data_IF_994430839319
#
_entry.id   IF_994430839319
#
_cell.length_a   1.000
_cell.length_b   1.000
_cell.length_c   1.000
_cell.angle_alpha   90.00
_cell.angle_beta   90.00
_cell.angle_gamma   90.00
#
_symmetry.space_group_name_H-M   'P 1'
#
loop_
_entity.id
_entity.type
_entity.pdbx_description
1 polymer ?
#
# COMPACT_ATOMS: atom_id res chain seq x y z
N UNK A 1 -60.67 15.29 -31.70
CA UNK A 1 -60.12 13.45 -31.14
C UNK A 1 -59.36 12.68 -31.53
N UNK A 2 -58.75 12.72 -32.61
CA UNK A 2 -57.85 12.01 -32.56
C UNK A 2 -56.23 12.63 -32.85
N UNK A 3 -56.24 13.52 -32.28
CA UNK A 3 -54.68 14.54 -32.13
C UNK A 3 -54.51 14.25 -30.77
N UNK A 4 -55.88 14.38 -29.44
CA UNK A 4 -56.17 13.96 -28.24
C UNK A 4 -55.44 13.42 -27.71
N UNK A 5 -56.44 11.95 -28.65
CA UNK A 5 -55.72 10.72 -28.25
C UNK A 5 -53.98 10.60 -28.71
N UNK A 6 -53.63 10.94 -29.40
CA UNK A 6 -51.90 10.93 -29.73
C UNK A 6 -51.32 11.29 -28.88
N UNK A 7 -51.45 12.70 -28.22
CA UNK A 7 -50.67 13.33 -27.18
C UNK A 7 -51.32 12.64 -25.81
N UNK A 8 -51.76 11.94 -25.57
CA UNK A 8 -52.17 11.24 -24.27
C UNK A 8 -51.35 10.09 -24.63
N UNK A 9 -51.10 9.31 -25.76
CA UNK A 9 -50.12 8.28 -26.17
C UNK A 9 -48.30 8.61 -26.21
N UNK A 10 -48.15 9.91 -26.46
CA UNK A 10 -46.88 10.10 -26.33
C UNK A 10 -46.65 10.59 -24.60
N UNK A 11 -47.84 11.50 -24.43
CA UNK A 11 -47.35 11.27 -22.73
C UNK A 11 -47.63 10.36 -21.89
N UNK A 12 -48.34 9.26 -22.01
CA UNK A 12 -48.00 7.92 -21.27
C UNK A 12 -47.04 7.17 -21.80
N UNK A 13 -46.42 7.45 -23.16
CA UNK A 13 -44.77 6.82 -23.04
C UNK A 13 -43.78 7.92 -22.36
N UNK A 14 -44.29 9.08 -22.37
CA UNK A 14 -42.84 9.75 -21.99
C UNK A 14 -42.87 9.21 -20.38
N UNK A 15 -44.08 9.39 -19.58
CA UNK A 15 -44.13 8.97 -18.23
C UNK A 15 -43.34 7.52 -17.75
N UNK A 16 -43.25 6.70 -18.53
CA UNK A 16 -42.98 5.34 -18.67
C UNK A 16 -41.40 4.54 -18.43
N UNK A 17 -40.72 5.83 -18.07
CA UNK A 17 -38.73 5.76 -17.93
C UNK A 17 -38.24 6.78 -16.66
N UNK A 18 -39.38 6.74 -15.61
CA UNK A 18 -38.53 6.29 -14.49
C UNK A 18 -38.86 5.31 -14.09
N UNK A 19 -38.39 4.13 -15.17
CA UNK A 19 -38.36 2.52 -14.24
C UNK A 19 -37.79 2.68 -12.60
N UNK A 20 -38.29 2.10 -11.96
CA UNK A 20 -37.83 1.92 -10.71
C UNK A 20 -36.03 1.82 -10.76
N UNK A 21 -36.00 2.52 -10.45
CA UNK A 21 -34.26 2.71 -10.27
C UNK A 21 -33.64 1.76 -9.39
N UNK A 22 -33.70 0.26 -9.55
CA UNK A 22 -33.58 -0.21 -8.33
C UNK A 22 -32.35 -0.23 -7.48
N UNK A 23 -32.73 -0.32 -6.61
CA UNK A 23 -31.78 0.03 -5.45
C UNK A 23 -30.82 -0.52 -5.33
N UNK A 24 -29.61 0.05 -5.20
CA UNK A 24 -28.45 -1.48 -5.86
C UNK A 24 -28.23 -1.54 -3.86
N UNK A 25 -27.62 -2.65 -3.74
CA UNK A 25 -27.92 -3.43 -2.36
C UNK A 25 -26.54 -4.25 -2.32
N UNK A 26 -25.87 -4.27 -1.45
CA UNK A 26 -25.42 -5.42 -0.93
C UNK A 26 -24.93 -6.52 -1.42
N UNK A 27 -26.20 -6.98 -1.16
CA UNK A 27 -26.31 -8.46 -1.55
C UNK A 27 -25.78 -8.45 -2.64
N UNK A 28 -26.46 -7.46 -3.85
CA UNK A 28 -26.42 -7.76 -5.33
C UNK A 28 -24.68 -7.94 -5.33
N UNK A 29 -23.88 -6.39 -4.99
CA UNK A 29 -22.22 -6.69 -4.98
C UNK A 29 -21.84 -8.38 -4.60
N UNK A 30 -22.81 -8.82 -3.45
CA UNK A 30 -22.11 -10.58 -3.35
C UNK A 30 -22.56 -11.41 -4.13
N UNK A 31 -23.63 -11.47 -4.85
CA UNK A 31 -24.00 -11.97 -5.72
C UNK A 31 -22.91 -12.21 -6.97
N UNK A 32 -22.38 -10.72 -7.58
CA UNK A 32 -22.02 -10.27 -8.46
C UNK A 32 -20.62 -10.90 -8.05
N UNK A 33 -20.11 -10.72 -6.94
CA UNK A 33 -18.51 -11.69 -6.58
C UNK A 33 -18.45 -13.03 -6.79
N UNK A 34 -20.01 -13.93 -6.16
CA UNK A 34 -19.92 -14.95 -6.50
C UNK A 34 -19.56 -15.93 -7.55
N UNK A 35 -20.76 -14.82 -8.86
CA UNK A 35 -20.44 -15.32 -9.71
C UNK A 35 -19.04 -14.92 -10.95
N UNK A 36 -18.40 -14.08 -10.07
CA UNK A 36 -17.32 -13.54 -10.56
C UNK A 36 -17.24 -12.46 -11.61
N UNK A 37 -18.27 -11.88 -11.59
CA UNK A 37 -18.93 -10.59 -12.95
C UNK A 37 -18.62 -9.19 -11.73
N UNK A 38 -16.90 -9.68 -11.99
CA UNK A 38 -16.71 -8.16 -11.73
C UNK A 38 -16.79 -6.86 -12.22
N UNK A 39 -17.18 -6.43 -13.47
CA UNK A 39 -17.62 -5.41 -13.96
C UNK A 39 -19.41 -5.15 -13.14
N UNK A 40 -20.03 -5.88 -12.88
CA UNK A 40 -21.27 -5.96 -12.28
C UNK A 40 -21.28 -5.36 -10.75
N UNK A 41 -20.27 -5.81 -9.92
CA UNK A 41 -19.53 -5.37 -8.63
C UNK A 41 -19.75 -3.32 -8.84
N UNK A 42 -18.84 -3.14 -10.00
CA UNK A 42 -17.83 -1.96 -10.27
C UNK A 42 -19.32 -1.56 -10.33
N UNK A 43 -20.31 -1.68 -11.30
CA UNK A 43 -21.28 -0.70 -11.83
C UNK A 43 -22.72 -0.59 -10.72
N UNK A 44 -22.62 -1.75 -10.00
CA UNK A 44 -23.71 -1.54 -8.64
C UNK A 44 -23.13 -0.99 -8.10
N UNK A 45 -21.60 -0.98 -7.50
CA UNK A 45 -21.55 0.13 -6.51
C UNK A 45 -21.55 1.29 -7.06
N UNK A 46 -21.00 1.81 -8.07
CA UNK A 46 -21.36 3.23 -8.75
C UNK A 46 -22.79 3.73 -8.53
N UNK A 47 -23.87 2.97 -9.09
CA UNK A 47 -25.28 3.34 -8.41
C UNK A 47 -25.36 3.46 -6.90
N UNK A 48 -24.74 3.05 -5.88
CA UNK A 48 -24.80 3.07 -4.61
C UNK A 48 -24.42 4.67 -4.15
N UNK A 49 -23.12 4.68 -4.88
CA UNK A 49 -22.62 5.85 -4.76
C UNK A 49 -23.55 7.11 -4.96
N UNK A 50 -24.29 7.09 -6.42
CA UNK A 50 -25.02 8.30 -6.79
C UNK A 50 -26.06 7.89 -6.38
N UNK A 51 -26.64 7.05 -5.49
CA UNK A 51 -27.60 6.47 -4.35
C UNK A 51 -27.52 7.70 -2.79
N UNK A 52 -25.95 8.03 -2.47
CA UNK A 52 -25.25 8.46 -1.22
C UNK A 52 -24.14 7.49 -0.99
N UNK A 53 -23.90 7.50 0.18
CA UNK A 53 -22.93 7.04 1.18
C UNK A 53 -22.98 5.63 0.85
N UNK A 54 -22.19 4.92 0.12
CA UNK A 54 -22.47 3.24 -0.20
C UNK A 54 -21.57 2.61 1.09
N UNK A 55 -21.95 1.65 1.69
CA UNK A 55 -21.82 0.97 2.99
C UNK A 55 -20.21 0.40 2.47
N UNK A 56 -19.21 0.73 3.58
CA UNK A 56 -17.91 0.34 3.71
C UNK A 56 -17.70 -0.89 4.19
N UNK A 57 -18.06 -2.12 4.12
CA UNK A 57 -18.33 -3.15 4.08
C UNK A 57 -18.22 -4.03 2.27
N UNK A 58 -18.78 -3.08 1.36
CA UNK A 58 -18.30 -3.16 -0.08
C UNK A 58 -17.11 -3.21 -0.48
N UNK A 59 -16.21 -2.37 0.09
CA UNK A 59 -14.87 -1.38 0.10
C UNK A 59 -13.97 -2.78 -0.66
N UNK A 60 -13.95 -4.35 0.33
CA UNK A 60 -13.07 -4.80 -0.05
C UNK A 60 -13.32 -5.71 -0.82
N UNK A 61 -14.66 -5.68 -1.54
CA UNK A 61 -15.35 -6.31 -2.58
C UNK A 61 -14.73 -5.64 -4.23
N UNK A 62 -15.29 -4.48 -3.60
CA UNK A 62 -15.10 -2.89 -5.06
C UNK A 62 -13.41 -3.81 -5.07
N UNK A 63 -12.55 -3.25 -4.46
CA UNK A 63 -10.92 -3.26 -4.44
C UNK A 63 -10.54 -4.92 -5.00
N UNK A 64 -11.12 -6.12 -4.88
CA UNK A 64 -10.82 -7.46 -5.47
C UNK A 64 -11.54 -7.13 -6.64
N UNK A 65 -12.73 -6.57 -7.22
CA UNK A 65 -13.32 -6.63 -8.39
C UNK A 65 -12.07 -6.03 -9.15
N UNK A 66 -11.36 -4.42 -8.86
CA UNK A 66 -10.47 -3.76 -10.13
C UNK A 66 -9.50 -4.44 -9.97
N UNK A 67 -9.03 -5.56 -9.05
CA UNK A 67 -7.95 -6.09 -9.13
C UNK A 67 -8.20 -7.56 -10.23
N UNK A 68 -9.37 -8.60 -10.06
CA UNK A 68 -9.71 -9.24 -11.35
C UNK A 68 -9.69 -8.52 -12.81
N UNK A 69 -10.21 -7.18 -12.61
CA UNK A 69 -10.12 -6.55 -13.70
C UNK A 69 -8.59 -6.10 -14.46
N UNK A 70 -7.78 -6.55 -13.62
CA UNK A 70 -6.66 -5.57 -13.94
C UNK A 70 -5.92 -4.45 -13.88
N UNK A 71 -7.55 -3.50 -13.13
CA UNK A 71 -6.71 -1.77 -12.70
C UNK A 71 -6.45 -2.46 -11.41
N UNK A 72 -4.56 -2.62 -11.32
CA UNK A 72 -4.55 -2.69 -10.18
C UNK A 72 -4.07 -1.57 -9.30
N UNK A 73 -4.15 -0.70 -10.14
CA UNK A 73 -4.57 1.33 -9.57
C UNK A 73 -5.45 1.54 -8.74
N UNK A 74 -6.45 1.34 -9.20
CA UNK A 74 -7.57 1.31 -8.58
C UNK A 74 -7.71 0.31 -7.49
N UNK A 75 -7.76 -0.78 -7.63
CA UNK A 75 -7.20 -1.99 -6.49
C UNK A 75 -6.66 -1.31 -5.47
N UNK A 76 -6.06 -0.73 -5.49
CA UNK A 76 -4.51 -0.43 -4.64
C UNK A 76 -5.70 0.91 -3.30
N UNK A 77 -5.91 1.75 -4.09
CA UNK A 77 -6.52 2.94 -3.88
C UNK A 77 -8.15 2.36 -2.92
N UNK A 78 -8.49 1.55 -3.36
CA UNK A 78 -9.74 0.70 -2.68
C UNK A 78 -8.75 0.19 -1.38
N UNK A 79 -8.25 -0.79 -1.54
CA UNK A 79 -7.30 -1.18 -0.55
C UNK A 79 -7.07 -0.62 0.48
N UNK A 80 -6.53 0.50 -0.01
CA UNK A 80 -5.92 2.04 0.89
C UNK A 80 -6.98 2.38 1.82
N UNK A 81 -8.23 2.86 1.22
CA UNK A 81 -9.41 3.13 1.38
C UNK A 81 -9.91 2.11 2.78
N UNK A 82 -10.13 0.77 2.29
CA UNK A 82 -10.74 -0.46 3.18
C UNK A 82 -9.98 -0.47 4.29
N UNK A 83 -8.48 -0.58 4.16
CA UNK A 83 -7.47 -0.62 5.49
C UNK A 83 -7.52 1.07 6.88
N UNK A 84 -7.79 2.16 5.83
CA UNK A 84 -8.21 3.08 7.13
C UNK A 84 -8.93 3.30 7.63
N UNK A 85 -10.35 2.33 7.32
CA UNK A 85 -11.18 1.85 8.03
C UNK A 85 -11.15 0.67 9.06
N UNK A 86 -10.78 -0.25 8.29
CA UNK A 86 -10.81 -1.31 9.22
C UNK A 86 -9.05 -2.25 8.78
N UNK A 87 -8.21 -1.71 10.10
CA UNK A 87 -6.80 -1.73 9.58
C UNK A 87 -6.38 -3.34 9.77
N UNK A 88 -7.65 -4.04 10.29
CA UNK A 88 -7.20 -5.48 10.88
C UNK A 88 -7.97 -6.52 9.37
N UNK A 89 -8.49 -5.99 8.39
CA UNK A 89 -8.80 -6.99 7.60
C UNK A 89 -7.69 -7.74 6.32
N UNK A 90 -8.10 -8.66 7.05
CA UNK A 90 -6.20 -9.53 6.84
C UNK A 90 -6.77 -9.66 5.07
N UNK A 91 -7.92 -9.97 4.22
CA UNK A 91 -8.63 -10.45 2.91
C UNK A 91 -7.97 -9.58 2.21
N UNK A 92 -8.17 -7.98 2.76
CA UNK A 92 -7.61 -6.77 1.88
C UNK A 92 -6.42 -6.64 1.66
N UNK A 93 -5.75 -7.00 2.92
CA UNK A 93 -3.68 -7.11 3.31
C UNK A 93 -3.51 -8.03 1.78
N UNK A 94 -4.12 -9.32 1.78
CA UNK A 94 -3.67 -10.60 1.14
C UNK A 94 -3.67 -9.90 -0.06
N UNK A 95 -4.91 -9.25 -0.61
CA UNK A 95 -4.71 -8.79 -1.49
C UNK A 95 -3.76 -7.31 -2.00
N UNK A 96 -3.21 -6.96 -1.64
CA UNK A 96 -2.09 -5.91 -1.54
C UNK A 96 -0.83 -6.64 -1.22
N UNK A 97 -0.80 -7.71 -1.19
CA UNK A 97 0.26 -8.39 -1.33
C UNK A 97 -0.04 -9.06 -2.88
N UNK A 98 -0.95 -9.57 -3.21
CA UNK A 98 -0.88 -9.49 -4.73
C UNK A 98 -0.80 -8.98 -5.81
N UNK A 99 -1.31 -7.43 -5.20
CA UNK A 99 -1.03 -5.78 -6.54
C UNK A 99 0.54 -5.95 -6.32
N UNK A 100 1.24 -5.71 -4.86
CA UNK A 100 2.75 -5.99 -5.41
C UNK A 100 3.38 -6.43 -6.08
N UNK A 101 2.67 -8.38 -6.25
CA UNK A 101 3.41 -9.28 -6.64
C UNK A 101 2.87 -8.53 -8.36
N UNK A 102 1.77 -8.00 -9.40
CA UNK A 102 1.15 -7.82 -10.31
C UNK A 102 2.17 -6.73 -10.50
N UNK A 103 2.86 -6.08 -9.74
CA UNK A 103 3.32 -4.62 -9.81
C UNK A 103 5.11 -5.08 -10.05
N UNK A 104 4.91 -6.39 -10.10
CA UNK A 104 6.96 -6.52 -9.97
C UNK A 104 7.44 -6.56 -8.74
N UNK A 105 7.15 -6.29 -8.17
CA UNK A 105 7.52 -6.04 -6.34
C UNK A 105 7.70 -7.06 -5.15
N UNK A 106 7.83 -8.39 -5.96
CA UNK A 106 7.77 -9.36 -5.10
C UNK A 106 8.18 -9.54 -3.56
N UNK A 107 9.44 -8.95 -2.94
CA UNK A 107 9.54 -8.74 -1.88
C UNK A 107 8.78 -7.96 -1.10
N UNK A 108 8.24 -6.94 -1.40
CA UNK A 108 7.13 -6.26 -0.77
C UNK A 108 5.97 -7.04 -0.36
N UNK A 109 5.50 -7.50 -1.20
CA UNK A 109 4.53 -8.97 -1.41
C UNK A 109 4.70 -10.02 0.17
N UNK A 110 6.33 -10.49 0.11
CA UNK A 110 6.41 -11.41 1.35
C UNK A 110 6.86 -10.54 2.58
N UNK A 111 7.07 -9.47 2.20
CA UNK A 111 6.96 -8.64 3.64
C UNK A 111 5.75 -8.58 4.04
N UNK A 112 4.75 -8.08 3.55
CA UNK A 112 3.13 -8.38 3.89
C UNK A 112 2.55 -9.65 4.05
N UNK A 113 3.14 -10.21 3.97
CA UNK A 113 2.76 -11.86 3.94
C UNK A 113 3.06 -11.90 5.85
N UNK A 114 4.38 -11.65 5.50
CA UNK A 114 4.92 -12.36 6.86
C UNK A 114 4.38 -11.35 8.13
N UNK A 115 4.47 -9.97 7.78
CA UNK A 115 3.51 -8.85 8.52
C UNK A 115 2.04 -9.62 8.83
N UNK A 116 1.25 -10.14 7.90
CA UNK A 116 0.01 -10.61 8.09
C UNK A 116 0.29 -12.20 9.06
N UNK A 117 0.88 -12.72 9.01
CA UNK A 117 1.65 -13.98 9.68
C UNK A 117 1.89 -13.10 11.07
N UNK A 118 2.39 -13.02 11.01
CA UNK A 118 2.94 -12.09 12.57
C UNK A 118 2.18 -11.63 13.76
N UNK A 119 1.25 -10.72 12.96
CA UNK A 119 0.01 -9.66 13.19
C UNK A 119 -1.13 -10.48 13.75
N UNK A 120 -1.60 -11.11 12.87
CA UNK A 120 -3.23 -12.10 12.74
C UNK A 120 -2.49 -13.44 12.86
N UNK A 121 -1.04 -14.43 13.23
CA UNK A 121 -1.26 -15.93 13.02
C UNK A 121 -2.13 -16.55 13.10
N UNK A 122 -2.49 -16.31 14.69
CA UNK A 122 -3.63 -17.29 15.63
C UNK A 122 -4.70 -17.13 14.88
N UNK A 123 -4.88 -15.77 14.71
CA UNK A 123 -6.68 -15.52 13.50
C UNK A 123 -7.05 -16.22 12.46
N UNK A 124 -6.18 -16.69 11.68
CA UNK A 124 -6.25 -16.87 10.22
C UNK A 124 -6.57 -18.06 9.88
N UNK A 125 -7.01 -18.06 9.27
CA UNK A 125 -8.22 -19.17 8.79
C UNK A 125 -7.46 -20.21 7.99
N UNK A 126 -7.66 -21.78 7.70
CA UNK A 126 -6.59 -22.69 7.01
C UNK A 126 -6.69 -21.88 5.27
N UNK A 127 -7.34 -21.66 5.06
CA UNK A 127 -7.74 -21.35 4.24
C UNK A 127 -6.92 -19.88 3.49
N UNK A 128 -7.00 -19.01 4.05
CA UNK A 128 -5.79 -18.10 4.53
C UNK A 128 -4.57 -18.06 4.69
N UNK A 129 -4.73 -19.36 5.21
CA UNK A 129 -3.02 -19.49 5.58
C UNK A 129 -2.29 -20.31 4.07
N UNK A 130 -3.25 -21.24 3.34
CA UNK A 130 -3.08 -21.69 2.03
C UNK A 130 -3.18 -21.24 1.35
N UNK A 131 -3.72 -19.32 0.77
CA UNK A 131 -3.54 -18.87 0.24
C UNK A 131 -2.18 -18.33 -0.12
N UNK A 132 -1.59 -17.84 1.34
CA UNK A 132 -0.60 -16.97 1.40
C UNK A 132 0.81 -18.40 0.67
N UNK A 133 0.66 -19.46 1.71
CA UNK A 133 1.13 -20.46 0.76
C UNK A 133 1.40 -19.92 -0.59
N UNK A 134 0.37 -20.06 -1.37
CA UNK A 134 0.65 -19.98 -2.25
C UNK A 134 0.45 -19.19 -3.42
N UNK A 135 0.60 -17.77 -2.72
CA UNK A 135 1.10 -16.84 -3.15
C UNK A 135 2.46 -16.62 -3.02
N UNK A 136 3.05 -16.35 -1.78
CA UNK A 136 4.21 -16.72 -1.66
C UNK A 136 5.10 -17.70 -2.16
N UNK A 137 5.09 -19.11 -2.13
CA UNK A 137 5.63 -20.01 -2.46
C UNK A 137 7.14 -20.02 -3.29
N UNK A 138 6.67 -19.44 -4.61
CA UNK A 138 7.39 -19.06 -5.37
C UNK A 138 9.16 -18.15 -5.33
N UNK A 139 8.15 -17.16 -5.06
CA UNK A 139 8.82 -15.39 -4.71
C UNK A 139 10.04 -15.95 -3.68
N UNK A 140 9.35 -16.60 -2.29
CA UNK A 140 10.00 -17.01 -1.26
C UNK A 140 11.12 -18.12 -1.71
N UNK A 141 10.77 -19.15 -2.27
CA UNK A 141 12.12 -20.49 -3.07
C UNK A 141 13.01 -20.14 -3.68
N UNK A 142 12.44 -18.56 -4.49
CA UNK A 142 13.76 -18.13 -5.39
C UNK A 142 14.62 -17.52 -4.59
N UNK A 143 14.51 -16.98 -3.12
CA UNK A 143 15.22 -16.17 -2.70
C UNK A 143 15.51 -17.07 -0.73
N UNK A 144 15.75 -18.39 -1.12
CA UNK A 144 15.35 -18.82 0.36
C UNK A 144 16.14 -18.58 2.10
N UNK A 145 17.48 -17.90 1.30
CA UNK A 145 18.31 -17.30 2.66
C UNK A 145 17.86 -15.89 2.93
N UNK A 146 17.42 -15.50 2.24
CA UNK A 146 16.70 -13.88 2.13
C UNK A 146 15.49 -14.39 2.86
N UNK A 147 14.71 -15.20 2.50
CA UNK A 147 13.44 -15.37 3.54
C UNK A 147 13.46 -15.65 4.27
N UNK A 148 14.64 -16.84 5.13
CA UNK A 148 14.78 -17.00 6.57
C UNK A 148 15.20 -15.72 7.30
N UNK A 149 15.86 -14.83 6.72
CA UNK A 149 16.61 -14.11 7.41
C UNK A 149 15.85 -12.63 8.00
N UNK A 150 14.71 -12.17 6.71
CA UNK A 150 13.71 -11.14 6.84
C UNK A 150 12.53 -11.47 6.97
N UNK A 151 11.96 -12.86 6.23
CA UNK A 151 10.40 -13.01 6.35
C UNK A 151 10.39 -14.34 7.41
N UNK A 152 10.68 -14.35 9.10
CA UNK A 152 10.84 -16.31 9.92
C UNK A 152 9.65 -16.37 9.50
N UNK A 153 8.57 -15.98 9.90
CA UNK A 153 7.02 -16.52 9.85
C UNK A 153 6.41 -16.85 8.61
N UNK A 154 7.17 -16.25 7.64
CA UNK A 154 6.73 -17.18 6.07
C UNK A 154 7.34 -17.92 5.33
N UNK A 155 8.78 -18.36 6.10
CA UNK A 155 9.39 -18.91 6.08
C UNK A 155 9.68 -20.25 6.91
N UNK A 156 8.84 -20.17 7.96
CA UNK A 156 8.12 -20.96 9.18
C UNK A 156 6.98 -21.85 8.11
N UNK A 157 6.11 -21.04 8.06
CA UNK A 157 4.55 -21.18 7.13
C UNK A 157 4.99 -22.17 6.06
N UNK A 158 6.01 -21.94 4.94
CA UNK A 158 6.65 -22.35 3.90
C UNK A 158 7.76 -24.03 4.53
N UNK A 159 7.66 -23.97 5.52
CA UNK A 159 8.85 -25.66 5.67
C UNK A 159 10.28 -24.99 5.42
N UNK A 160 10.48 -24.00 4.95
CA UNK A 160 11.93 -23.51 4.63
C UNK A 160 12.99 -23.70 5.40
N UNK A 161 12.94 -24.23 6.62
CA UNK A 161 13.63 -24.72 7.46
C UNK A 161 14.26 -23.76 8.48
N UNK A 162 14.97 -23.94 9.63
CA UNK A 162 15.72 -22.89 10.44
C UNK A 162 16.83 -22.84 10.00
N UNK A 163 16.90 -21.18 9.60
CA UNK A 163 18.80 -21.28 10.15
C UNK A 163 19.49 -21.31 10.84
N UNK A 164 20.36 -22.29 10.88
CA UNK A 164 21.03 -22.41 12.14
C UNK A 164 21.34 -21.47 12.69
N UNK A 165 20.93 -21.55 14.45
CA UNK A 165 20.52 -20.97 15.16
C UNK A 165 21.82 -20.68 15.72
N UNK A 166 22.44 -19.11 15.78
CA UNK A 166 23.46 -18.91 16.52
C UNK A 166 22.54 -18.65 17.80
N UNK A 167 22.92 -19.46 18.94
CA UNK A 167 22.50 -19.50 19.67
C UNK A 167 22.67 -18.18 20.59
N UNK A 168 21.59 -17.10 21.10
CA UNK A 168 21.52 -16.49 22.39
C UNK A 168 20.10 -16.57 23.05
N UNK A 169 20.74 -17.18 24.13
CA UNK A 169 19.93 -17.52 25.28
C UNK A 169 18.38 -16.50 25.42
N UNK A 170 17.74 -17.03 26.20
CA UNK A 170 16.04 -16.58 26.16
C UNK A 170 16.53 -15.51 27.57
N UNK A 171 15.69 -13.93 26.95
CA UNK A 171 15.77 -13.21 27.66
C UNK A 171 14.31 -13.02 28.15
N UNK A 172 13.48 -12.88 29.21
CA UNK A 172 12.45 -12.58 29.87
C UNK A 172 11.72 -11.25 29.05
N UNK A 173 10.39 -11.45 29.58
CA UNK A 173 9.49 -10.32 28.85
C UNK A 173 9.84 -8.67 29.22
N UNK A 174 10.03 -7.75 28.48
CA UNK A 174 10.57 -6.38 28.38
C UNK A 174 9.39 -5.63 28.84
N UNK A 175 9.21 -5.30 29.82
CA UNK A 175 7.86 -4.19 30.25
C UNK A 175 7.97 -3.20 29.72
N UNK A 176 6.98 -2.42 28.58
CA UNK A 176 7.59 -1.19 28.36
C UNK A 176 7.76 -0.06 29.01
N UNK A 177 9.32 0.15 29.01
CA UNK A 177 10.12 1.88 29.64
C UNK A 177 9.82 2.65 28.08
N UNK A 178 9.86 3.82 28.77
CA UNK A 178 10.06 4.83 27.95
C UNK A 178 11.33 5.08 27.28
N UNK A 179 11.94 4.97 26.38
CA UNK A 179 13.15 5.31 25.44
C UNK A 179 13.25 6.69 25.85
N UNK A 180 14.29 6.69 26.87
CA UNK A 180 14.90 7.98 27.40
C UNK A 180 15.83 8.16 26.11
N UNK A 181 15.79 9.74 25.55
CA UNK A 181 16.57 9.90 24.18
C UNK A 181 17.99 9.90 24.56
N UNK A 182 18.37 9.26 24.18
CA UNK A 182 20.59 8.62 24.09
C UNK A 182 20.41 9.20 22.93
N UNK A 183 21.18 9.92 21.99
CA UNK A 183 21.68 9.70 20.72
C UNK A 183 22.71 9.45 20.84
N UNK A 184 22.90 8.74 20.14
CA UNK A 184 24.70 8.55 19.47
C UNK A 184 24.44 9.69 18.17
N UNK A 185 24.41 10.75 17.48
CA UNK A 185 24.59 10.82 16.91
C UNK A 185 25.55 10.21 15.93
N UNK A 186 24.92 9.30 15.09
CA UNK A 186 25.42 8.55 13.64
C UNK A 186 25.87 9.52 12.75
N UNK A 187 27.02 9.95 12.74
CA UNK A 187 27.63 10.67 11.70
C UNK A 187 26.75 10.00 10.23
N UNK A 188 25.75 11.21 10.21
CA UNK A 188 25.14 10.94 8.82
C UNK A 188 25.51 10.90 7.59
N UNK A 189 26.92 11.99 7.45
CA UNK A 189 27.60 11.87 6.22
C UNK A 189 28.92 10.01 5.85
N UNK A 190 29.21 9.94 7.25
CA UNK A 190 29.87 8.49 7.38
C UNK A 190 29.24 7.42 6.91
N UNK A 191 27.82 7.20 7.79
CA UNK A 191 26.93 6.16 7.27
C UNK A 191 26.42 6.13 5.65
N UNK A 192 26.05 7.44 5.04
CA UNK A 192 26.02 7.49 4.15
C UNK A 192 27.11 7.02 2.60
N UNK A 193 28.10 7.38 3.12
CA UNK A 193 29.33 6.44 2.58
C UNK A 193 29.34 5.39 2.88
N UNK A 194 29.10 4.46 3.69
CA UNK A 194 29.00 2.94 4.17
C UNK A 194 28.23 2.28 3.23
N UNK A 195 26.78 3.04 3.00
CA UNK A 195 26.27 2.52 2.20
C UNK A 195 26.83 3.24 1.01
N UNK A 196 27.24 3.47 0.31
CA UNK A 196 27.71 3.89 -0.95
C UNK A 196 28.71 2.73 -1.33
N UNK A 197 29.56 2.51 -0.49
CA UNK A 197 30.62 1.70 -0.75
C UNK A 197 30.24 -0.21 -0.59
N UNK A 198 29.12 -0.07 -0.42
CA UNK A 198 28.61 -1.81 -0.38
C UNK A 198 28.12 -2.05 -1.65
N UNK A 199 28.81 -3.17 -1.82
CA UNK A 199 28.41 -3.86 -3.43
C UNK A 199 27.06 -4.42 -3.33
N UNK A 200 26.09 -3.74 -3.35
CA UNK A 200 24.33 -3.83 -3.83
C UNK A 200 24.23 -2.82 -4.91
N UNK A 201 23.15 -3.36 -5.43
CA UNK A 201 22.22 -2.49 -6.90
C UNK A 201 22.21 -0.67 -6.19
N UNK A 202 22.34 -0.07 -7.38
CA UNK A 202 21.83 1.35 -7.58
C UNK A 202 20.65 1.55 -6.54
N UNK A 203 19.67 0.69 -7.14
CA UNK A 203 18.01 1.08 -6.60
C UNK A 203 17.94 0.35 -4.92
N UNK A 204 18.65 -0.73 -4.71
CA UNK A 204 19.18 -1.23 -2.99
C UNK A 204 19.48 -0.24 -2.22
N UNK A 205 21.04 0.93 -2.70
CA UNK A 205 21.25 1.57 -1.75
C UNK A 205 20.47 2.96 -1.54
N UNK A 206 19.56 3.50 -2.70
CA UNK A 206 18.83 4.63 -2.69
C UNK A 206 17.72 4.55 -1.46
N UNK A 207 17.23 2.99 -1.78
CA UNK A 207 16.18 2.79 -0.83
C UNK A 207 16.46 2.42 0.58
N UNK A 208 18.12 2.02 1.12
CA UNK A 208 18.54 2.43 2.22
C UNK A 208 18.39 3.92 2.53
N UNK A 209 18.90 4.13 1.89
CA UNK A 209 19.29 6.29 1.96
C UNK A 209 18.06 6.68 2.76
N UNK A 210 16.99 6.27 1.70
CA UNK A 210 15.71 6.78 2.11
C UNK A 210 15.06 6.43 3.59
N UNK A 211 15.24 5.25 3.56
CA UNK A 211 14.92 4.84 5.63
C UNK A 211 15.83 4.93 5.89
N UNK A 212 17.34 5.24 6.20
CA UNK A 212 17.88 5.95 6.96
C UNK A 212 17.72 7.81 7.04
N UNK A 213 17.04 8.35 6.30
CA UNK A 213 16.55 9.54 6.41
C UNK A 213 15.22 9.50 6.54
N UNK A 214 14.68 8.72 6.69
CA UNK A 214 13.00 8.23 7.65
C UNK A 214 13.27 8.21 8.99
N UNK A 215 14.36 7.54 9.01
CA UNK A 215 14.93 7.36 10.83
C UNK A 215 15.18 8.71 11.29
N UNK A 216 16.02 9.25 10.60
CA UNK A 216 17.02 10.65 10.82
C UNK A 216 15.61 11.77 11.15
N UNK A 217 14.82 11.82 10.13
CA UNK A 217 13.41 12.57 10.38
C UNK A 217 12.81 12.26 11.53
N UNK A 218 12.51 11.30 11.98
CA UNK A 218 12.02 10.95 13.25
C UNK A 218 12.37 11.60 14.52
N UNK A 219 14.05 11.15 14.35
CA UNK A 219 14.16 11.65 15.01
C UNK A 219 14.82 13.03 15.12
N UNK A 220 14.38 13.82 14.67
CA UNK A 220 14.12 15.01 14.39
C UNK A 220 15.40 15.91 13.80
N UNK A 221 16.66 14.81 13.54
CA UNK A 221 17.92 15.20 12.87
C UNK A 221 17.37 15.83 11.56
N UNK A 222 17.11 16.55 11.21
CA UNK A 222 16.77 17.13 9.90
C UNK A 222 17.86 16.75 8.43
N UNK A 223 19.27 17.64 9.20
CA UNK A 223 20.50 17.77 8.62
C UNK A 223 20.95 16.45 8.29
N UNK A 224 20.52 15.26 9.70
CA UNK A 224 21.04 13.98 8.73
C UNK A 224 20.01 13.23 7.79
N UNK A 225 18.95 13.46 7.86
CA UNK A 225 17.96 13.12 7.31
C UNK A 225 18.30 13.79 5.50
N UNK A 226 18.68 15.11 5.78
CA UNK A 226 18.94 15.98 4.02
C UNK A 226 20.00 15.38 3.64
N UNK A 227 21.39 14.83 4.21
CA UNK A 227 22.82 14.35 3.43
C UNK A 227 22.09 12.79 2.81
N UNK A 228 21.51 12.17 3.59
CA UNK A 228 20.55 11.00 2.93
C UNK A 228 20.00 11.15 1.91
N UNK A 229 19.26 11.84 2.10
CA UNK A 229 18.32 12.52 0.63
C UNK A 229 19.17 12.45 -0.43
N UNK A 230 20.18 13.74 -0.29
CA UNK A 230 21.32 14.03 -0.80
C UNK A 230 21.84 12.79 -1.77
N UNK A 231 22.40 11.98 -1.00
CA UNK A 231 23.41 10.74 -1.26
C UNK A 231 22.13 10.01 -2.33
N UNK A 232 21.21 9.43 -2.02
CA UNK A 232 20.26 9.14 -2.97
C UNK A 232 19.70 9.52 -4.19
N UNK A 233 19.64 10.82 -4.28
CA UNK A 233 19.67 11.77 -5.01
C UNK A 233 20.49 11.78 -6.04
N UNK A 234 21.96 11.71 -5.79
CA UNK A 234 22.86 11.63 -6.58
C UNK A 234 23.30 10.29 -7.16
N UNK A 235 22.82 9.13 -6.67
CA UNK A 235 22.97 7.53 -6.96
C UNK A 235 21.19 7.93 -8.02
N UNK A 236 20.19 8.25 -7.69
CA UNK A 236 19.11 8.38 -8.52
C UNK A 236 18.38 9.63 -8.99
N UNK A 237 18.37 10.53 -9.64
CA UNK A 237 17.62 12.27 -9.81
C UNK A 237 16.76 12.07 -10.01
N UNK A 238 16.13 10.98 -10.47
CA UNK A 238 14.46 10.88 -11.00
C UNK A 238 13.73 9.65 -9.98
N UNK A 239 13.82 9.98 -8.89
CA UNK A 239 13.60 8.77 -8.14
C UNK A 239 12.24 9.66 -7.25
N UNK A 240 10.87 9.43 -7.91
CA UNK A 240 9.82 10.19 -7.65
C UNK A 240 10.02 10.14 -6.01
N UNK A 241 10.31 8.96 -5.02
CA UNK A 241 10.04 8.86 -3.70
C UNK A 241 10.77 9.77 -2.69
N UNK A 242 12.19 9.69 -3.43
CA UNK A 242 13.19 10.66 -2.91
C UNK A 242 13.36 12.23 -2.81
N UNK A 243 12.82 12.31 -3.78
CA UNK A 243 12.07 13.67 -4.48
C UNK A 243 11.21 14.23 -3.90
N UNK A 244 10.09 13.35 -3.20
CA UNK A 244 8.87 13.58 -2.56
C UNK A 244 9.40 13.74 -1.21
N UNK A 245 10.23 12.75 -0.67
CA UNK A 245 10.93 12.76 1.06
C UNK A 245 11.83 13.97 1.03
N UNK A 246 12.33 14.56 0.27
CA UNK A 246 13.42 15.59 0.19
C UNK A 246 12.37 17.26 0.39
N UNK A 247 11.56 17.10 -0.80
CA UNK A 247 11.07 18.53 -0.97
C UNK A 247 9.37 18.66 0.97
N UNK A 248 8.98 17.51 1.06
CA UNK A 248 8.22 17.10 2.50
C UNK A 248 9.71 17.97 3.48
N UNK A 249 11.01 17.74 3.76
CA UNK A 249 11.68 17.78 4.53
C UNK A 249 12.24 19.54 4.43
N UNK A 250 12.14 19.78 3.43
CA UNK A 250 12.50 21.05 3.07
C UNK A 250 11.42 22.04 3.28
N UNK A 251 10.50 21.67 3.02
CA UNK A 251 9.41 22.61 3.91
C UNK A 251 8.87 22.59 5.08
N UNK A 252 9.45 21.18 6.09
CA UNK A 252 9.50 21.50 7.49
C UNK A 252 10.37 22.18 7.78
N UNK A 253 11.58 22.15 6.96
CA UNK A 253 12.81 23.25 7.54
C UNK A 253 12.31 24.68 7.19
N UNK A 254 11.34 25.02 6.56
CA UNK A 254 11.09 26.58 6.16
C UNK A 254 11.39 26.67 4.63
N UNK A 255 12.22 26.24 3.99
CA UNK A 255 12.89 26.35 2.71
C UNK A 255 11.38 26.66 1.69
N UNK A 256 10.58 26.47 1.19
CA UNK A 256 9.61 25.97 0.95
C UNK A 256 9.74 26.55 -0.56
N UNK A 257 10.01 27.69 -0.76
CA UNK A 257 10.79 27.51 -2.58
C UNK A 257 11.71 26.49 -2.89
N UNK A 258 12.66 25.86 -2.15
CA UNK A 258 13.50 24.68 -2.36
C UNK A 258 12.57 23.78 -2.52
N UNK A 259 11.70 23.43 -2.03
CA UNK A 259 10.82 22.48 -0.95
C UNK A 259 9.81 22.18 -2.97
N UNK A 260 9.33 23.47 -3.02
CA UNK A 260 8.38 23.18 -4.55
C UNK A 260 9.55 23.22 -5.86
N UNK A 261 10.52 24.04 -6.14
CA UNK A 261 11.82 23.80 -7.00
C UNK A 261 11.95 22.60 -7.33
N UNK A 262 12.38 21.34 -6.22
CA UNK A 262 12.12 19.92 -6.02
C UNK A 262 11.50 19.49 -6.34
N UNK A 263 10.21 19.22 -5.84
CA UNK A 263 9.19 18.91 -6.32
C UNK A 263 9.03 18.90 -7.90
N UNK A 264 9.11 20.03 -8.26
CA UNK A 264 9.08 20.18 -10.06
C UNK A 264 9.59 19.17 -10.57
N UNK A 265 10.63 18.42 -9.95
CA UNK A 265 11.49 17.44 -10.69
C UNK A 265 11.15 16.25 -10.55
N UNK A 266 10.21 15.97 -10.39
CA UNK A 266 8.80 14.47 -10.38
C UNK A 266 8.44 14.38 -11.61
N UNK A 267 8.87 12.92 -11.95
CA UNK A 267 8.39 12.38 -13.33
C UNK A 267 6.55 12.48 -13.39
N UNK A 268 6.18 11.97 -11.95
CA UNK A 268 4.66 12.12 -11.92
C UNK A 268 4.19 13.12 -10.87
N UNK A 269 3.07 14.11 -11.46
CA UNK A 269 2.67 15.49 -10.65
C UNK A 269 1.99 14.51 -9.30
N UNK A 270 2.73 15.13 -8.54
CA UNK A 270 1.92 14.93 -6.97
C UNK A 270 0.97 15.80 -6.63
N UNK A 271 -0.36 16.28 -6.23
CA UNK A 271 -1.47 17.06 -6.19
C UNK A 271 -1.48 17.21 -4.65
N UNK A 272 -0.89 16.09 -4.41
CA UNK A 272 -1.00 16.47 -2.74
C UNK A 272 -0.14 16.42 -2.05
N UNK A 273 1.19 16.32 -2.43
CA UNK A 273 2.68 17.30 -2.37
C UNK A 273 2.38 18.32 -2.47
N UNK A 274 1.87 18.96 -3.79
CA UNK A 274 1.87 20.37 -4.23
C UNK A 274 1.12 21.13 -3.11
N UNK A 275 -0.32 20.74 -2.77
CA UNK A 275 -1.20 21.15 -1.88
C UNK A 275 -0.34 21.42 -0.58
N UNK A 276 0.35 20.35 -0.04
CA UNK A 276 0.61 20.58 1.43
C UNK A 276 1.76 21.42 1.00
N UNK A 277 2.78 21.60 0.02
CA UNK A 277 3.95 22.54 -0.12
C UNK A 277 3.65 23.79 0.11
N UNK A 278 2.07 24.29 -0.23
CA UNK A 278 1.87 25.41 -0.51
C UNK A 278 0.41 26.32 0.70
N UNK A 279 0.46 25.00 1.77
CA UNK A 279 0.04 25.82 2.87
C UNK A 279 1.23 26.09 4.08
#
# INVERSE_FOLDING_TARGET
RKRARREEKRNAKGTMTMAEKKVATVEQIRKHMEKKEYAGVINTFADMLEQGNPPEECFGDVARAYFELGDYTRAASWVTTTLSKDAGNVEVRILLGRICQREKRPYDALKLYDAILRMHGNALSNEQRDEIKRLAGLDARLAPEKTRTEYPHLAALLGLGEAPVKESSPSAPVASQPVQAASPTVDAESKAEEILAQEIRPVEKVEALNAFAGAAYIADDYAGAKTFLMAALELDPGCDDTIRNMALLLHEMGEKDKALQIAAKMRRADFMLLRALKS
#
